data_IF_401868592950
#
_entry.id   IF_401868592950
#
_cell.length_a   1.000
_cell.length_b   1.000
_cell.length_c   1.000
_cell.angle_alpha   90.00
_cell.angle_beta   90.00
_cell.angle_gamma   90.00
#
_symmetry.space_group_name_H-M   'P 1'
#
loop_
_entity.id
_entity.type
_entity.pdbx_description
1 polymer ?
#
# COMPACT_ATOMS: atom_id res chain seq x y z
N UNK A 1 -20.34 7.19 32.01
CA UNK A 1 -20.29 8.24 30.75
C UNK A 1 -18.68 8.60 30.57
N UNK A 2 -17.89 8.16 29.63
CA UNK A 2 -16.70 9.17 29.29
C UNK A 2 -17.00 10.62 28.61
N UNK A 3 -16.02 11.50 29.00
CA UNK A 3 -16.08 12.90 28.63
C UNK A 3 -16.13 12.96 27.15
N UNK A 4 -15.69 12.18 26.18
CA UNK A 4 -16.27 12.31 24.69
C UNK A 4 -17.66 12.34 25.05
N UNK A 5 -18.25 11.46 24.79
CA UNK A 5 -18.93 10.77 24.95
C UNK A 5 -20.38 12.04 25.76
N UNK A 6 -20.25 12.81 26.97
CA UNK A 6 -20.40 13.99 27.62
C UNK A 6 -20.50 14.93 26.49
N UNK A 7 -18.91 15.06 25.51
CA UNK A 7 -19.01 16.34 25.00
C UNK A 7 -19.99 16.44 23.78
N UNK A 8 -20.15 15.31 23.48
CA UNK A 8 -20.88 15.01 21.78
C UNK A 8 -22.35 15.20 22.10
N UNK A 9 -23.01 14.54 23.60
CA UNK A 9 -24.16 14.68 24.08
C UNK A 9 -24.58 16.48 24.45
N UNK A 10 -23.58 17.32 25.04
CA UNK A 10 -23.80 18.53 25.21
C UNK A 10 -23.54 18.99 23.70
N UNK A 11 -22.95 18.90 22.46
CA UNK A 11 -23.19 19.68 20.87
C UNK A 11 -22.14 19.68 20.59
N UNK A 12 -20.89 19.00 21.11
CA UNK A 12 -19.77 19.48 20.45
C UNK A 12 -19.34 18.87 19.10
N UNK A 13 -19.16 19.88 18.12
CA UNK A 13 -19.40 19.45 16.77
C UNK A 13 -18.13 18.22 16.44
N UNK A 14 -18.48 17.25 16.37
CA UNK A 14 -17.74 15.88 15.78
C UNK A 14 -17.05 15.65 14.96
N UNK A 15 -17.27 16.62 13.77
CA UNK A 15 -16.30 17.17 12.62
C UNK A 15 -15.52 18.14 12.94
N UNK A 16 -15.23 19.15 14.14
CA UNK A 16 -14.19 20.27 14.12
C UNK A 16 -13.34 19.76 13.42
N UNK A 17 -12.80 20.44 12.87
CA UNK A 17 -11.13 20.62 12.39
C UNK A 17 -10.19 21.61 12.44
N UNK A 18 -8.90 20.95 13.11
CA UNK A 18 -7.74 22.53 12.88
C UNK A 18 -7.31 22.58 11.34
N UNK A 19 -7.43 23.40 10.91
CA UNK A 19 -6.88 24.25 9.50
C UNK A 19 -6.07 24.47 9.45
N UNK A 20 -5.26 24.31 8.60
CA UNK A 20 -4.23 25.14 7.78
C UNK A 20 -4.47 26.58 7.50
N UNK A 21 -2.92 27.50 7.94
CA UNK A 21 -3.11 28.62 6.96
C UNK A 21 -4.11 29.04 6.00
N UNK A 22 -3.54 28.13 5.11
CA UNK A 22 -4.81 27.99 3.53
C UNK A 22 -5.86 27.47 3.93
N UNK A 23 -6.66 27.40 4.95
CA UNK A 23 -7.87 26.89 4.98
C UNK A 23 -7.81 25.65 4.87
N UNK A 24 -7.38 24.74 4.45
CA UNK A 24 -7.49 22.91 4.34
C UNK A 24 -7.23 22.74 5.37
N UNK A 25 -8.35 21.12 6.08
CA UNK A 25 -8.43 20.53 7.03
C UNK A 25 -7.08 19.88 7.18
N UNK A 26 -6.36 20.41 8.54
CA UNK A 26 -5.20 19.50 8.93
C UNK A 26 -5.49 18.34 9.63
N UNK A 27 -6.41 18.00 10.62
CA UNK A 27 -6.51 17.25 10.80
C UNK A 27 -7.78 17.33 12.08
N UNK A 28 -8.61 16.14 12.28
CA UNK A 28 -9.72 15.92 13.09
C UNK A 28 -9.55 15.30 14.44
N UNK A 29 -10.32 15.29 15.42
CA UNK A 29 -10.17 14.96 16.87
C UNK A 29 -10.80 13.37 16.23
N UNK A 30 -11.44 12.41 15.32
CA UNK A 30 -11.60 11.74 14.73
C UNK A 30 -9.96 10.41 14.14
N UNK A 31 -9.25 11.74 13.60
CA UNK A 31 -8.00 11.35 12.74
C UNK A 31 -7.52 10.63 14.53
N UNK A 32 -7.16 11.74 14.74
CA UNK A 32 -6.27 11.45 16.44
C UNK A 32 -6.85 10.16 16.89
N UNK A 33 -8.11 10.35 17.66
CA UNK A 33 -8.20 8.66 17.71
C UNK A 33 -7.53 7.13 17.01
N UNK A 34 -8.24 7.61 16.14
CA UNK A 34 -7.32 6.36 14.63
C UNK A 34 -5.95 6.22 14.73
N UNK A 35 -4.96 7.49 14.55
CA UNK A 35 -4.09 7.31 15.00
C UNK A 35 -3.25 6.82 16.32
N UNK A 36 -3.46 7.51 17.53
CA UNK A 36 -3.46 6.58 18.87
C UNK A 36 -4.00 5.32 19.40
N UNK A 37 -4.75 4.79 18.44
CA UNK A 37 -5.02 3.47 18.81
C UNK A 37 -6.38 3.73 19.38
N UNK A 38 -7.08 4.89 20.16
CA UNK A 38 -7.84 5.37 21.14
C UNK A 38 -9.42 4.57 20.75
N UNK A 39 -9.44 3.28 21.02
CA UNK A 39 -10.45 3.03 20.28
C UNK A 39 -12.16 2.89 21.53
N UNK A 40 -11.92 3.33 22.49
CA UNK A 40 -12.99 4.12 23.56
C UNK A 40 -13.30 5.66 22.31
N UNK A 41 -12.55 6.42 22.56
CA UNK A 41 -12.72 7.70 21.64
C UNK A 41 -13.31 7.26 19.92
N UNK A 42 -12.57 6.36 19.08
CA UNK A 42 -13.08 6.22 18.21
C UNK A 42 -14.35 5.08 18.30
N UNK A 43 -14.70 4.91 19.01
CA UNK A 43 -15.95 3.99 18.91
C UNK A 43 -17.03 5.23 19.32
N UNK A 44 -17.06 6.25 20.53
CA UNK A 44 -17.62 7.04 20.25
C UNK A 44 -18.08 8.09 19.24
N UNK A 45 -16.94 8.29 18.89
CA UNK A 45 -17.16 9.17 17.38
C UNK A 45 -18.16 7.95 16.14
N UNK A 46 -17.53 6.85 16.14
CA UNK A 46 -18.48 5.80 14.96
C UNK A 46 -20.01 5.69 15.27
N UNK A 47 -20.16 5.90 16.83
CA UNK A 47 -21.64 5.98 17.11
C UNK A 47 -22.20 7.22 16.93
N UNK A 48 -21.65 8.38 16.93
CA UNK A 48 -21.89 9.88 16.87
C UNK A 48 -22.32 10.65 15.45
N UNK A 49 -21.65 9.30 14.47
CA UNK A 49 -22.13 9.19 13.20
C UNK A 49 -21.07 10.36 12.38
N UNK A 50 -19.36 10.27 12.96
CA UNK A 50 -18.07 11.15 12.56
C UNK A 50 -18.48 10.80 10.96
N UNK A 51 -18.09 12.11 10.04
CA UNK A 51 -17.73 11.69 8.80
C UNK A 51 -16.12 10.96 8.63
N UNK A 52 -16.07 9.99 8.66
CA UNK A 52 -15.20 8.73 8.40
C UNK A 52 -14.34 9.06 7.00
N UNK A 53 -14.65 10.23 5.64
CA UNK A 53 -14.20 10.26 4.32
C UNK A 53 -13.85 11.61 4.55
N UNK A 54 -13.49 11.87 5.42
CA UNK A 54 -13.03 13.83 5.39
C UNK A 54 -11.51 13.17 5.07
N UNK A 55 -11.27 14.37 4.31
CA UNK A 55 -9.79 14.36 3.56
C UNK A 55 -9.19 15.38 4.72
N UNK A 56 -7.77 15.05 4.70
CA UNK A 56 -6.93 15.72 5.56
C UNK A 56 -6.17 16.96 4.06
N UNK A 57 -5.69 17.74 4.66
CA UNK A 57 -4.77 18.27 3.22
C UNK A 57 -3.90 17.38 2.56
N UNK A 58 -2.91 16.57 3.16
CA UNK A 58 -2.53 15.41 2.00
C UNK A 58 -3.41 14.64 1.44
N UNK A 59 -4.89 14.76 1.53
CA UNK A 59 -5.69 13.93 0.69
C UNK A 59 -6.21 12.44 1.28
N UNK A 60 -5.67 12.15 3.33
CA UNK A 60 -6.02 10.81 3.37
C UNK A 60 -7.09 11.38 4.44
N UNK A 61 -7.64 10.36 4.54
CA UNK A 61 -8.61 9.63 5.16
C UNK A 61 -8.49 8.43 6.64
N UNK A 62 -9.48 8.90 7.39
CA UNK A 62 -9.09 7.84 8.82
C UNK A 62 -8.83 6.86 8.48
N UNK A 63 -8.64 6.20 7.34
CA UNK A 63 -8.65 4.03 7.18
C UNK A 63 -7.16 4.39 6.68
N UNK A 64 -6.39 5.35 6.14
CA UNK A 64 -5.04 5.95 5.82
C UNK A 64 -4.20 5.45 7.39
N UNK A 65 -4.31 6.17 8.16
CA UNK A 65 -4.20 5.98 9.77
C UNK A 65 -3.83 5.05 10.17
N UNK A 66 -5.70 4.48 10.21
CA UNK A 66 -5.74 2.80 10.89
C UNK A 66 -4.94 1.87 10.14
N UNK A 67 -4.20 2.09 8.93
CA UNK A 67 -2.98 1.59 7.69
C UNK A 67 -1.72 1.54 8.78
N UNK A 68 -1.38 2.76 9.42
CA UNK A 68 -0.09 2.85 9.53
C UNK A 68 0.30 4.34 9.09
N UNK A 69 -0.28 5.03 8.03
CA UNK A 69 0.22 6.43 7.31
C UNK A 69 0.22 7.22 8.63
N UNK A 70 1.91 7.61 8.44
CA UNK A 70 2.40 8.20 9.47
C UNK A 70 1.77 10.27 9.25
N UNK A 71 1.23 10.03 9.78
CA UNK A 71 0.86 11.54 10.22
C UNK A 71 1.87 12.56 9.95
N UNK A 72 2.04 13.54 10.08
CA UNK A 72 3.12 14.64 10.32
C UNK A 72 3.02 15.27 11.06
N UNK A 73 2.64 14.01 12.62
CA UNK A 73 3.17 14.55 13.89
C UNK A 73 4.76 14.36 14.25
N UNK A 74 5.55 14.35 13.38
CA UNK A 74 6.74 14.09 13.76
C UNK A 74 7.49 12.50 13.47
N UNK A 75 8.89 12.36 13.68
CA UNK A 75 9.08 10.74 14.05
C UNK A 75 8.81 10.65 15.84
N UNK A 76 7.00 10.36 15.61
CA UNK A 76 6.69 9.34 16.93
C UNK A 76 7.11 7.84 17.04
N UNK A 77 8.68 8.20 17.79
CA UNK A 77 9.28 7.01 17.86
C UNK A 77 8.24 5.49 18.29
N UNK A 78 8.99 4.32 18.07
CA UNK A 78 8.30 2.77 18.61
C UNK A 78 7.26 3.31 19.67
N UNK A 79 7.21 3.76 20.19
CA UNK A 79 6.32 4.33 21.64
C UNK A 79 5.00 4.43 21.67
N UNK A 80 4.24 4.45 20.12
CA UNK A 80 2.83 4.59 20.43
C UNK A 80 2.53 3.04 19.38
N UNK A 81 3.20 2.40 19.19
CA UNK A 81 2.33 0.94 18.69
C UNK A 81 1.23 0.60 19.13
N UNK A 82 0.23 1.06 18.63
CA UNK A 82 -1.28 0.42 18.18
C UNK A 82 -1.24 -0.95 18.44
N UNK A 83 -1.72 -1.63 19.21
CA UNK A 83 -1.87 -3.48 19.69
C UNK A 83 -2.40 -3.73 18.37
N UNK A 84 -2.41 -4.51 17.51
CA UNK A 84 -2.37 -5.57 16.37
C UNK A 84 -4.20 -5.51 16.53
N UNK A 85 -4.93 -5.78 17.52
CA UNK A 85 -6.28 -6.34 18.02
C UNK A 85 -6.90 -4.93 17.78
N UNK A 86 -6.19 -4.23 18.61
CA UNK A 86 -7.04 -2.34 18.38
C UNK A 86 -7.10 -1.93 16.72
N UNK A 87 -5.56 -2.11 16.12
CA UNK A 87 -5.52 -2.11 15.06
C UNK A 87 -6.72 -2.30 13.81
N UNK A 88 -6.50 -3.62 13.91
CA UNK A 88 -7.56 -4.59 13.14
C UNK A 88 -9.19 -4.23 13.65
N UNK A 89 -9.47 -4.21 14.62
CA UNK A 89 -10.50 -3.80 15.06
C UNK A 89 -11.10 -1.91 14.44
N UNK A 90 -10.40 -1.37 14.24
CA UNK A 90 -10.70 -0.38 13.87
C UNK A 90 -10.58 -0.37 12.17
N UNK A 91 -9.47 -0.73 11.40
CA UNK A 91 -10.10 -1.30 10.21
C UNK A 91 -11.02 -1.76 10.12
N UNK A 92 -11.68 -2.90 10.70
CA UNK A 92 -12.90 -3.73 10.41
C UNK A 92 -14.08 -2.86 10.60
N UNK A 93 -14.20 -2.14 11.57
CA UNK A 93 -15.39 -1.34 12.03
C UNK A 93 -15.38 0.30 10.46
N UNK A 94 -14.02 0.20 10.14
CA UNK A 94 -14.06 1.39 8.82
C UNK A 94 -14.71 0.71 7.74
N UNK A 95 -14.42 -0.40 7.63
CA UNK A 95 -14.81 -1.14 6.59
C UNK A 95 -16.59 -1.28 6.34
N UNK A 96 -16.56 -2.06 7.83
CA UNK A 96 -18.26 -2.23 7.96
C UNK A 96 -19.15 -0.68 7.75
N UNK A 97 -18.48 0.62 7.62
CA UNK A 97 -18.91 1.41 7.26
C UNK A 97 -18.60 1.97 6.10
N UNK A 98 -18.22 1.50 5.17
CA UNK A 98 -18.19 1.55 4.12
C UNK A 98 -17.08 2.79 3.37
N UNK A 99 -15.99 2.92 4.29
CA UNK A 99 -14.88 4.15 4.00
C UNK A 99 -14.43 4.01 2.54
N UNK A 100 -13.94 5.28 2.40
CA UNK A 100 -13.39 5.44 0.51
C UNK A 100 -12.17 4.42 0.52
N UNK A 101 -12.27 3.56 0.00
CA UNK A 101 -10.61 3.01 -0.38
C UNK A 101 -9.90 3.29 -2.00
N UNK A 102 -10.83 3.46 -2.80
CA UNK A 102 -10.46 3.98 -4.17
C UNK A 102 -10.11 5.16 -4.41
N UNK A 103 -9.00 6.16 -3.12
CA UNK A 103 -8.58 7.42 -3.45
C UNK A 103 -7.31 7.63 -3.03
N UNK A 104 -6.34 7.80 -3.59
CA UNK A 104 -5.62 8.38 -3.61
C UNK A 104 -5.03 9.61 -2.41
N UNK A 105 -3.98 9.78 -1.69
CA UNK A 105 -3.40 10.63 -0.68
C UNK A 105 -2.53 11.32 -1.89
N UNK A 106 -1.63 12.87 -1.42
CA UNK A 106 -0.91 13.69 -1.91
C UNK A 106 -0.01 12.43 -2.60
N UNK A 107 0.22 11.68 -2.37
CA UNK A 107 1.88 10.81 -2.26
C UNK A 107 1.37 10.15 -4.12
N UNK A 108 -0.10 10.11 -4.34
CA UNK A 108 -0.55 8.85 -5.03
C UNK A 108 -1.10 7.67 -4.54
N UNK A 109 -0.56 7.53 -3.07
CA UNK A 109 -1.15 6.40 -2.92
C UNK A 109 -2.43 5.56 -2.18
N UNK A 110 -3.13 4.49 -2.20
CA UNK A 110 -4.63 4.43 -1.67
C UNK A 110 -4.25 3.67 -0.64
N UNK A 111 -4.97 3.42 -0.05
CA UNK A 111 -5.42 2.89 1.39
C UNK A 111 -4.85 1.27 1.23
N UNK A 112 -5.41 0.82 0.26
CA UNK A 112 -4.94 -0.64 -0.23
C UNK A 112 -2.64 -0.99 -0.59
N UNK A 113 -2.82 0.62 -0.67
CA UNK A 113 -0.51 0.40 -1.19
C UNK A 113 -0.36 0.72 0.30
N UNK A 114 -1.12 0.95 1.16
CA UNK A 114 -0.26 1.22 2.44
C UNK A 114 -0.31 -0.50 3.09
N UNK A 115 -1.37 -1.04 3.14
CA UNK A 115 -1.82 -2.39 3.58
C UNK A 115 -0.94 -3.63 2.78
N UNK A 116 -0.21 -3.10 1.43
CA UNK A 116 0.53 -4.08 1.10
C UNK A 116 1.95 -3.80 1.40
N UNK A 117 2.05 -2.59 1.64
CA UNK A 117 3.37 -1.59 1.77
C UNK A 117 4.16 -2.53 3.85
N UNK A 118 2.93 -2.65 3.92
CA UNK A 118 2.94 -3.31 5.81
C UNK A 118 2.85 -4.95 5.91
N UNK A 119 2.65 -5.34 4.55
CA UNK A 119 2.86 -6.66 4.38
C UNK A 119 1.52 -7.56 5.25
N UNK A 120 0.44 -6.62 5.39
CA UNK A 120 -1.07 -6.98 6.08
C UNK A 120 -1.59 -7.79 5.85
N UNK A 121 -1.43 -9.38 4.66
CA UNK A 121 -2.28 -9.94 4.34
C UNK A 121 -4.21 -9.51 4.31
N UNK A 122 -4.27 -10.05 5.95
CA UNK A 122 -5.58 -9.62 6.39
C UNK A 122 -6.26 -9.02 5.81
N UNK A 123 -5.71 -7.60 6.18
CA UNK A 123 -6.06 -5.98 5.72
C UNK A 123 -6.52 -6.24 4.18
N UNK A 124 -5.11 -6.23 3.19
CA UNK A 124 -5.33 -6.49 1.94
C UNK A 124 -6.62 -6.77 1.60
N UNK A 125 -6.94 -8.41 1.90
CA UNK A 125 -8.17 -9.34 1.52
C UNK A 125 -9.31 -8.65 1.82
N UNK A 126 -9.45 -8.39 3.24
CA UNK A 126 -10.17 -7.89 3.81
C UNK A 126 -10.90 -6.35 2.96
N UNK A 127 -9.82 -5.63 2.82
CA UNK A 127 -9.96 -4.10 2.01
C UNK A 127 -10.68 -4.77 0.55
N UNK A 128 -9.77 -5.43 -0.05
CA UNK A 128 -10.34 -5.89 -1.38
C UNK A 128 -11.78 -6.48 -1.88
N UNK A 129 -11.86 -7.10 -0.42
CA UNK A 129 -13.55 -7.77 -0.08
C UNK A 129 -14.73 -6.53 0.11
N UNK A 130 -14.20 -5.97 0.35
CA UNK A 130 -14.76 -4.59 0.36
C UNK A 130 -14.55 -3.57 -0.58
N UNK A 131 -14.28 -3.77 -1.79
CA UNK A 131 -14.39 -2.98 -2.90
C UNK A 131 -12.94 -2.20 -3.26
N UNK A 132 -12.48 -1.98 -2.28
CA UNK A 132 -10.73 -1.90 -2.60
C UNK A 132 -10.10 -2.38 -4.09
N UNK A 133 -9.66 -1.92 -5.35
CA UNK A 133 -9.62 -2.04 -6.32
C UNK A 133 -8.20 -2.35 -5.99
N UNK A 134 -7.65 -3.57 -6.43
CA UNK A 134 -6.20 -4.75 -6.94
C UNK A 134 -6.02 -3.99 -7.16
N UNK A 135 -6.30 -3.35 -8.69
CA UNK A 135 -5.20 -2.92 -9.47
C UNK A 135 -5.13 -0.97 -9.54
N UNK A 136 -5.16 -0.42 -8.34
CA UNK A 136 -4.82 0.55 -8.36
C UNK A 136 -3.75 0.92 -8.63
N UNK A 137 -3.40 2.03 -9.24
CA UNK A 137 -2.01 2.10 -9.91
C UNK A 137 -0.52 1.53 -9.10
N UNK A 138 -0.34 1.02 -9.77
CA UNK A 138 1.44 0.49 -9.04
C UNK A 138 1.69 -0.24 -7.80
N UNK A 139 0.00 -1.22 -7.36
CA UNK A 139 0.01 -1.90 -6.20
C UNK A 139 0.84 -3.53 -6.33
N UNK A 140 0.68 -3.85 -7.67
CA UNK A 140 1.44 -5.23 -7.97
C UNK A 140 2.91 -4.55 -8.19
N UNK A 141 3.23 -3.64 -8.26
CA UNK A 141 4.79 -2.85 -8.25
C UNK A 141 5.25 -2.90 -7.21
N UNK A 142 4.30 -2.73 -6.08
CA UNK A 142 4.37 -2.50 -4.33
C UNK A 142 4.90 -3.56 -3.96
N UNK A 143 4.19 -4.54 -4.38
CA UNK A 143 3.93 -6.32 -3.91
C UNK A 143 5.06 -6.65 -4.51
N UNK A 144 5.92 -6.68 -5.27
CA UNK A 144 7.26 -6.88 -5.97
C UNK A 144 7.96 -6.32 -5.22
N UNK A 145 8.20 -5.40 -4.85
CA UNK A 145 8.94 -4.46 -3.93
C UNK A 145 9.18 -5.51 -2.51
N UNK A 146 8.16 -5.69 -2.01
CA UNK A 146 8.19 -6.70 -0.80
C UNK A 146 8.86 -7.64 -0.47
N UNK A 147 8.97 -8.23 -1.78
CA UNK A 147 9.77 -9.72 -1.60
C UNK A 147 8.94 -10.53 -1.41
N UNK A 148 7.61 -10.53 -1.27
CA UNK A 148 6.51 -11.55 -0.52
C UNK A 148 5.53 -12.39 -1.26
N UNK A 149 6.00 -13.43 -1.48
CA UNK A 149 5.32 -14.46 -2.68
C UNK A 149 3.73 -14.84 -2.04
N UNK A 150 3.73 -14.82 -0.79
CA UNK A 150 1.86 -15.07 -0.10
C UNK A 150 1.43 -13.68 -1.02
N UNK A 151 1.89 -12.60 -0.43
CA UNK A 151 1.24 -11.19 -0.49
C UNK A 151 1.08 -11.66 -2.11
N UNK A 152 2.02 -11.93 -3.39
CA UNK A 152 1.71 -12.14 -4.89
C UNK A 152 0.53 -12.68 -4.83
N UNK A 153 0.55 -14.31 -4.20
CA UNK A 153 -0.32 -15.31 -4.44
C UNK A 153 -2.15 -14.31 -4.26
N UNK A 154 -2.22 -13.67 -3.12
CA UNK A 154 -3.01 -13.47 -2.77
C UNK A 154 -3.39 -12.47 -3.43
N UNK A 155 -2.80 -11.16 -4.37
CA UNK A 155 -3.03 -10.33 -5.05
C UNK A 155 -3.61 -11.06 -6.47
N UNK A 156 -3.08 -11.81 -7.01
CA UNK A 156 -3.23 -12.53 -8.28
C UNK A 156 -4.87 -13.41 -7.82
N UNK A 157 -4.99 -13.93 -6.93
CA UNK A 157 -6.44 -14.62 -6.50
C UNK A 157 -7.43 -13.67 -6.53
N UNK A 158 -6.87 -12.64 -6.17
CA UNK A 158 -8.16 -11.30 -5.89
C UNK A 158 -8.40 -10.81 -7.66
N UNK A 159 -7.31 -11.31 -8.47
CA UNK A 159 -7.82 -10.56 -9.86
C UNK A 159 -6.85 -9.41 -10.14
N UNK A 160 -5.54 -8.94 -9.49
CA UNK A 160 -4.46 -8.32 -9.57
C UNK A 160 -3.80 -8.97 -11.28
N UNK A 161 -4.10 -7.76 -12.35
CA UNK A 161 -3.16 -7.98 -13.48
C UNK A 161 -1.94 -7.29 -13.57
N UNK A 162 -0.82 -7.73 -14.69
CA UNK A 162 -0.14 -7.21 -15.23
C UNK A 162 0.13 -5.71 -15.96
N UNK A 163 -0.68 -4.85 -15.68
CA UNK A 163 -0.55 -3.59 -16.72
C UNK A 163 1.30 -3.10 -17.41
N UNK A 164 0.91 -2.81 -18.93
CA UNK A 164 2.63 -2.74 -19.55
C UNK A 164 2.61 -1.33 -19.00
N UNK A 165 2.18 -0.65 -18.62
CA UNK A 165 2.63 0.87 -17.97
C UNK A 165 3.74 0.59 -16.10
N UNK A 166 3.54 -0.71 -15.64
CA UNK A 166 4.17 -1.22 -14.96
C UNK A 166 5.26 -2.07 -14.85
N UNK A 167 5.29 -2.56 -16.57
CA UNK A 167 6.52 -2.92 -16.10
C UNK A 167 8.06 -2.40 -16.15
N UNK A 168 8.34 -1.92 -16.51
CA UNK A 168 9.33 -1.48 -15.82
C UNK A 168 9.92 -1.22 -14.70
N UNK A 169 8.75 -1.00 -13.60
CA UNK A 169 8.49 -0.81 -12.55
C UNK A 169 8.29 -1.95 -11.72
N UNK A 170 8.15 -2.59 -12.30
CA UNK A 170 8.30 -4.42 -11.50
C UNK A 170 9.54 -4.93 -11.30
N UNK A 171 10.16 -4.64 -13.25
CA UNK A 171 11.51 -5.19 -13.82
C UNK A 171 12.49 -4.42 -12.37
N UNK A 172 12.72 -3.70 -12.65
CA UNK A 172 13.31 -2.63 -11.32
C UNK A 172 13.13 -3.66 -9.78
N UNK A 173 11.90 -3.44 -9.35
CA UNK A 173 11.37 -4.14 -8.02
C UNK A 173 11.93 -5.24 -7.86
N UNK A 174 12.19 -6.30 -8.74
CA UNK A 174 12.82 -7.39 -8.58
C UNK A 174 13.77 -7.88 -8.82
N UNK A 175 14.56 -7.04 -9.76
CA UNK A 175 16.17 -6.88 -9.64
C UNK A 175 16.65 -6.25 -8.16
N UNK A 176 16.03 -5.91 -7.35
CA UNK A 176 16.77 -5.93 -5.91
C UNK A 176 16.99 -6.11 -5.01
N UNK A 177 16.17 -7.08 -4.98
CA UNK A 177 15.97 -8.71 -4.52
C UNK A 177 16.59 -10.27 -5.30
N UNK A 178 16.21 -10.16 -6.90
CA UNK A 178 16.08 -11.14 -7.82
C UNK A 178 15.75 -12.88 -7.19
N UNK A 179 14.43 -12.38 -6.50
CA UNK A 179 13.48 -13.87 -6.13
C UNK A 179 12.74 -14.30 -7.22
N UNK A 180 13.47 -15.31 -7.17
CA UNK A 180 12.96 -16.46 -8.37
C UNK A 180 11.43 -17.17 -7.88
N UNK A 181 10.73 -16.69 -6.30
CA UNK A 181 9.79 -17.23 -6.34
C UNK A 181 8.39 -16.42 -6.93
N UNK A 182 9.00 -14.86 -7.19
CA UNK A 182 8.21 -13.86 -7.47
C UNK A 182 8.53 -13.54 -9.09
N UNK A 183 9.25 -13.96 -9.23
CA UNK A 183 9.71 -13.96 -11.06
C UNK A 183 8.54 -15.08 -11.86
N UNK A 184 8.67 -16.36 -10.78
CA UNK A 184 7.91 -17.62 -11.35
C UNK A 184 6.50 -16.96 -11.41
N UNK A 185 5.84 -16.18 -10.59
CA UNK A 185 4.60 -16.07 -10.13
C UNK A 185 4.35 -14.37 -11.17
N UNK A 186 4.96 -14.13 -11.61
CA UNK A 186 5.27 -13.05 -12.23
C UNK A 186 4.95 -13.25 -13.71
N UNK A 187 5.64 -14.41 -14.19
CA UNK A 187 5.79 -15.04 -15.73
C UNK A 187 4.71 -16.07 -16.15
N UNK A 188 3.95 -16.69 -14.69
CA UNK A 188 2.87 -17.63 -14.74
C UNK A 188 1.29 -16.37 -15.27
N UNK A 189 1.76 -15.13 -14.97
CA UNK A 189 1.01 -14.22 -15.05
C UNK A 189 1.06 -13.25 -16.70
N UNK A 190 2.02 -13.84 -17.22
CA UNK A 190 2.25 -12.94 -18.42
C UNK A 190 3.23 -11.92 -18.95
N UNK A 191 4.27 -11.85 -17.57
CA UNK A 191 5.14 -10.75 -17.50
C UNK A 191 6.18 -10.66 -18.95
N UNK A 192 6.29 -9.65 -19.41
CA UNK A 192 7.37 -10.09 -20.38
C UNK A 192 9.33 -10.11 -19.58
N UNK A 193 9.53 -11.55 -20.13
CA UNK A 193 10.73 -11.52 -19.46
C UNK A 193 11.59 -10.51 -19.59
N UNK A 194 11.91 -10.31 -21.02
CA UNK A 194 12.93 -9.42 -21.72
C UNK A 194 12.47 -7.83 -21.38
N UNK A 195 11.67 -7.25 -20.60
CA UNK A 195 11.39 -6.01 -20.16
C UNK A 195 12.87 -5.11 -20.16
N UNK A 196 12.53 -3.86 -20.54
CA UNK A 196 13.99 -3.15 -20.65
C UNK A 196 13.64 -1.97 -19.69
N UNK A 197 15.00 -1.59 -19.00
CA UNK A 197 14.53 -0.62 -18.14
C UNK A 197 15.01 0.40 -19.02
N UNK A 198 15.34 1.99 -18.83
CA UNK A 198 15.65 3.21 -19.35
C UNK A 198 16.75 2.97 -20.11
N UNK A 199 17.46 2.06 -19.43
CA UNK A 199 19.54 2.02 -20.42
C UNK A 199 19.18 1.06 -20.77
N UNK A 200 17.89 0.25 -21.53
CA UNK A 200 17.59 -1.04 -22.29
C UNK A 200 18.31 -2.13 -21.50
N UNK A 201 18.80 -2.27 -20.65
CA UNK A 201 18.97 -3.21 -19.82
C UNK A 201 17.40 -4.44 -19.32
N UNK A 202 18.03 -5.54 -19.50
CA UNK A 202 16.65 -6.62 -19.04
C UNK A 202 17.12 -7.49 -17.86
N UNK A 203 16.57 -8.08 -16.95
CA UNK A 203 16.77 -8.56 -15.95
C UNK A 203 17.80 -9.42 -16.09
N UNK A 204 17.95 -10.08 -17.49
CA UNK A 204 19.12 -11.12 -17.39
C UNK A 204 20.68 -10.21 -17.26
N UNK A 205 20.78 -8.67 -18.04
CA UNK A 205 21.69 -7.94 -17.59
C UNK A 205 21.91 -7.78 -16.33
N UNK A 206 21.01 -7.33 -15.75
CA UNK A 206 20.88 -6.88 -14.28
C UNK A 206 21.32 -8.43 -13.42
N UNK A 207 21.03 -9.60 -13.52
CA UNK A 207 21.08 -10.30 -12.73
C UNK A 207 23.15 -10.79 -13.41
N UNK A 208 23.11 -10.75 -14.61
CA UNK A 208 24.56 -11.19 -14.77
C UNK A 208 25.66 -10.23 -13.78
N UNK A 209 25.66 -8.86 -14.23
CA UNK A 209 26.17 -7.44 -13.31
C UNK A 209 25.97 -8.00 -11.83
N UNK A 210 25.48 -8.91 -11.27
CA UNK A 210 25.00 -9.00 -9.74
C UNK A 210 25.83 -10.17 -9.29
N UNK A 211 25.92 -11.05 -10.43
CA UNK A 211 26.72 -12.52 -10.82
C UNK A 211 25.23 -13.08 -9.42
N UNK A 212 23.46 -13.30 -10.11
CA UNK A 212 22.89 -13.72 -9.67
C UNK A 212 22.64 -15.00 -10.58
N UNK A 213 23.63 -16.23 -10.41
CA UNK A 213 23.89 -17.60 -11.21
C UNK A 213 22.23 -17.94 -11.34
N UNK A 214 21.44 -18.26 -10.01
CA UNK A 214 20.03 -19.24 -10.23
C UNK A 214 19.37 -18.34 -11.17
N UNK A 215 18.91 -16.83 -10.94
CA UNK A 215 18.41 -15.86 -11.18
C UNK A 215 18.45 -16.10 -12.67
N UNK A 216 19.64 -15.93 -13.13
CA UNK A 216 19.65 -15.74 -14.43
C UNK A 216 19.90 -17.03 -15.20
N UNK A 217 19.95 -18.54 -14.48
CA UNK A 217 19.57 -19.43 -15.27
C UNK A 217 18.05 -19.46 -15.53
N UNK A 218 17.18 -19.44 -14.22
CA UNK A 218 16.13 -19.37 -14.40
C UNK A 218 15.35 -18.20 -15.72
N UNK A 219 15.98 -17.27 -16.18
CA UNK A 219 15.70 -16.72 -17.08
C UNK A 219 16.40 -16.84 -18.53
N UNK A 220 17.03 -17.51 -18.42
CA UNK A 220 17.24 -18.14 -19.76
C UNK A 220 16.68 -19.03 -19.97
N UNK A 221 16.09 -20.42 -19.52
CA UNK A 221 15.56 -21.40 -19.18
C UNK A 221 13.80 -21.21 -19.39
N UNK A 222 13.52 -20.02 -19.64
CA UNK A 222 12.02 -19.18 -19.71
C UNK A 222 12.27 -18.33 -20.71
N UNK A 223 13.43 -18.66 -21.66
CA UNK A 223 13.57 -17.80 -23.05
C UNK A 223 14.16 -16.45 -22.94
N UNK A 224 14.51 -15.91 -21.40
CA UNK A 224 15.08 -14.84 -21.91
C UNK A 224 16.45 -14.55 -23.22
N UNK A 225 16.31 -13.52 -23.91
CA UNK A 225 17.25 -13.29 -24.75
C UNK A 225 18.61 -13.13 -24.83
N UNK A 226 19.72 -13.46 -24.79
CA UNK A 226 20.84 -13.47 -24.60
C UNK A 226 21.56 -12.29 -25.63
N UNK A 227 21.45 -11.93 -26.68
CA UNK A 227 21.95 -11.43 -27.96
C UNK A 227 21.43 -9.99 -27.45
N UNK A 228 20.21 -9.79 -26.58
CA UNK A 228 19.68 -8.46 -26.37
C UNK A 228 20.69 -7.40 -25.95
N UNK A 229 21.06 -6.10 -26.49
CA UNK A 229 21.71 -5.02 -26.20
C UNK A 229 21.45 -3.69 -25.80
N UNK A 230 21.96 -3.51 -24.35
CA UNK A 230 21.90 -2.34 -23.56
C UNK A 230 22.04 -1.10 -24.21
N UNK A 231 21.85 -0.05 -24.02
CA UNK A 231 22.79 1.30 -24.49
C UNK A 231 24.02 1.65 -24.91
N UNK A 232 24.56 1.22 -24.52
CA UNK A 232 26.06 0.87 -24.85
C UNK A 232 26.42 -0.29 -25.80
N UNK A 233 25.32 -1.13 -26.43
CA UNK A 233 25.91 -2.23 -26.65
C UNK A 233 26.09 -3.59 -26.78
N UNK A 234 25.86 -3.57 -25.31
CA UNK A 234 26.74 -4.91 -24.48
C UNK A 234 25.55 -5.81 -24.19
N UNK A 235 25.43 -7.23 -24.59
CA UNK A 235 24.26 -8.24 -24.18
C UNK A 235 24.59 -8.74 -22.26
N UNK A 236 24.05 -8.97 -21.80
CA UNK A 236 24.03 -9.69 -20.64
C UNK A 236 25.34 -10.37 -20.19
#
# INVERSE_FOLDING_TARGET
>A
MNLIKYLIQNGADINAAKETSSGQVFTRAFDFAVYYGNLEMFSAFMEAGVDINAKTYQGRTPVFYALGADAQFGRLEERFKIDEKTKRKMINDLLAKNCELNIADDYGSSPLMYAIAAEDLESVSSMIENGADVNFKASLSLATKTNNPDLMDLLFEKGAVIDPENYSSIAFNLSLHFSIPILEKLLAQGFPIDTPNQDLQTLLHLSVMKNEYDFAKILLERGARLEQQDVNGKSP
#
